data_IF_236738436341
#
_entry.id   IF_236738436341
#
_cell.length_a   1.000
_cell.length_b   1.000
_cell.length_c   1.000
_cell.angle_alpha   90.00
_cell.angle_beta   90.00
_cell.angle_gamma   90.00
#
_symmetry.space_group_name_H-M   'P 1'
#
loop_
_entity.id
_entity.type
_entity.pdbx_description
1 polymer ?
#
# COMPACT_ATOMS: atom_id res chain seq x y z
N UNK A 1 -29.13 -0.10 6.69
CA UNK A 1 -28.99 1.03 6.43
C UNK A 1 -30.48 1.62 5.07
N UNK A 2 -30.97 3.04 5.26
CA UNK A 2 -31.92 3.56 4.91
C UNK A 2 -31.72 4.14 3.51
N UNK A 3 -31.58 3.51 2.22
CA UNK A 3 -31.10 3.92 0.52
C UNK A 3 -31.71 5.38 0.54
N UNK A 4 -33.34 5.83 1.08
CA UNK A 4 -33.64 6.96 0.75
C UNK A 4 -33.41 7.85 2.01
N UNK A 5 -32.89 7.80 3.23
CA UNK A 5 -32.24 8.37 3.67
C UNK A 5 -31.14 8.77 3.61
N UNK A 6 -30.13 7.95 2.93
CA UNK A 6 -28.82 8.50 2.63
C UNK A 6 -28.99 9.16 1.62
N UNK A 7 -29.83 8.55 0.49
CA UNK A 7 -30.13 9.59 -1.07
C UNK A 7 -30.40 11.01 -0.41
N UNK A 8 -31.21 11.39 0.52
CA UNK A 8 -31.83 12.76 0.84
C UNK A 8 -30.49 13.34 1.51
N UNK A 9 -29.61 12.64 2.37
CA UNK A 9 -28.60 13.21 2.88
C UNK A 9 -26.94 13.80 1.88
N UNK A 10 -27.39 12.74 0.71
CA UNK A 10 -26.36 12.76 -0.81
C UNK A 10 -26.75 14.33 -1.05
N UNK A 11 -28.40 14.32 -1.75
CA UNK A 11 -28.46 15.38 -2.67
C UNK A 11 -29.04 16.27 -1.90
N UNK A 12 -28.74 16.70 -0.44
CA UNK A 12 -28.94 17.84 0.31
C UNK A 12 -30.19 18.92 -0.40
N UNK A 13 -30.49 19.48 -0.42
CA UNK A 13 -31.66 20.49 -0.56
C UNK A 13 -32.27 20.35 -2.10
N UNK A 14 -31.28 19.45 -2.97
CA UNK A 14 -31.91 19.28 -4.62
C UNK A 14 -32.89 18.35 -4.63
N UNK A 15 -33.58 18.25 -5.27
CA UNK A 15 -34.88 17.09 -5.65
C UNK A 15 -34.44 15.90 -6.21
N UNK A 16 -35.07 14.98 -5.38
CA UNK A 16 -35.06 13.33 -6.56
C UNK A 16 -34.86 13.46 -7.81
N UNK A 17 -35.75 14.36 -8.50
CA UNK A 17 -36.04 14.39 -9.97
C UNK A 17 -34.66 15.23 -10.45
N UNK A 18 -33.84 15.97 -9.76
CA UNK A 18 -32.90 16.75 -10.29
C UNK A 18 -31.82 15.94 -9.92
N UNK A 19 -31.53 14.81 -9.50
CA UNK A 19 -30.36 14.04 -8.73
C UNK A 19 -30.41 12.66 -9.67
N UNK A 20 -31.87 12.72 -10.10
CA UNK A 20 -31.89 11.80 -11.23
C UNK A 20 -31.41 12.08 -12.14
N UNK A 21 -31.54 13.03 -12.94
CA UNK A 21 -31.68 13.84 -14.06
C UNK A 21 -29.78 14.08 -13.88
N UNK A 22 -29.18 14.39 -12.80
CA UNK A 22 -27.86 14.75 -13.20
C UNK A 22 -26.84 13.63 -12.76
N UNK A 23 -27.52 12.13 -12.33
CA UNK A 23 -27.07 10.97 -12.50
C UNK A 23 -27.20 10.34 -13.98
N UNK A 24 -27.93 10.66 -15.32
CA UNK A 24 -28.43 10.16 -16.16
C UNK A 24 -29.50 8.93 -16.28
N UNK A 25 -30.19 8.82 -14.77
CA UNK A 25 -31.10 8.10 -14.30
C UNK A 25 -32.70 8.96 -14.91
N UNK A 26 -33.74 8.42 -15.57
CA UNK A 26 -35.04 8.15 -15.37
C UNK A 26 -35.26 8.07 -13.88
N UNK A 27 -35.70 9.00 -13.51
CA UNK A 27 -36.24 9.13 -12.07
C UNK A 27 -37.36 7.95 -11.51
N UNK A 28 -37.76 7.60 -12.12
CA UNK A 28 -38.67 6.71 -12.00
C UNK A 28 -37.98 4.97 -11.78
N UNK A 29 -36.56 4.70 -12.75
CA UNK A 29 -35.61 3.99 -12.00
C UNK A 29 -35.10 4.39 -10.54
N UNK A 30 -35.06 4.92 -9.81
CA UNK A 30 -34.56 5.28 -8.96
C UNK A 30 -35.23 5.44 -7.87
N UNK A 31 -36.89 5.55 -8.28
CA UNK A 31 -37.83 5.80 -7.54
C UNK A 31 -38.45 4.39 -6.78
N UNK A 32 -38.32 3.52 -8.04
CA UNK A 32 -38.78 1.96 -8.28
C UNK A 32 -37.62 0.91 -7.31
N UNK A 33 -36.31 1.75 -7.34
CA UNK A 33 -35.10 1.02 -6.61
C UNK A 33 -35.45 1.36 -4.89
N UNK A 34 -35.44 2.64 -4.74
CA UNK A 34 -35.70 3.03 -3.49
C UNK A 34 -37.55 2.27 -2.92
N UNK A 35 -38.36 1.99 -3.75
CA UNK A 35 -39.89 1.10 -3.10
C UNK A 35 -39.25 -0.29 -3.35
N UNK A 36 -37.97 -0.60 -3.01
CA UNK A 36 -37.69 -2.22 -3.51
C UNK A 36 -37.04 -2.25 -1.92
N UNK A 37 -36.43 -0.99 -1.64
CA UNK A 37 -35.48 -0.83 -0.48
C UNK A 37 -33.92 -1.09 -0.72
N UNK A 38 -34.05 -1.23 -2.08
CA UNK A 38 -32.30 -1.19 -2.73
C UNK A 38 -31.91 -0.31 -3.50
N UNK A 39 -30.83 0.69 -3.82
CA UNK A 39 -30.29 1.22 -4.75
C UNK A 39 -29.15 0.58 -5.58
N UNK A 40 -29.32 0.04 -6.53
CA UNK A 40 -27.73 -0.73 -7.53
C UNK A 40 -26.80 0.17 -7.33
N UNK A 41 -25.44 -0.52 -7.13
CA UNK A 41 -24.28 -0.17 -7.01
C UNK A 41 -23.71 0.47 -8.21
N UNK A 42 -24.43 0.41 -9.37
CA UNK A 42 -23.80 1.55 -10.58
C UNK A 42 -24.79 3.01 -10.40
N UNK A 43 -25.95 2.81 -9.82
CA UNK A 43 -26.91 4.18 -9.77
C UNK A 43 -25.99 4.78 -8.53
N UNK A 44 -25.54 3.91 -7.97
CA UNK A 44 -25.02 4.89 -6.26
C UNK A 44 -23.79 5.78 -6.82
N UNK A 45 -23.08 4.74 -7.93
CA UNK A 45 -21.54 5.56 -8.15
C UNK A 45 -22.05 6.67 -9.01
N UNK A 46 -23.21 6.63 -9.73
CA UNK A 46 -23.75 7.90 -10.91
C UNK A 46 -23.97 9.04 -10.22
N UNK A 47 -24.86 8.45 -8.70
CA UNK A 47 -25.53 9.62 -7.77
C UNK A 47 -24.10 10.33 -7.22
N UNK A 48 -23.20 9.47 -6.93
CA UNK A 48 -21.91 10.04 -5.99
C UNK A 48 -21.23 11.03 -7.57
N UNK A 49 -20.68 10.60 -7.84
CA UNK A 49 -20.70 11.68 -9.38
C UNK A 49 -21.14 12.45 -9.80
N UNK A 50 -22.24 12.61 -9.72
CA UNK A 50 -23.30 13.90 -9.79
C UNK A 50 -23.37 14.93 -8.99
N UNK A 51 -22.93 14.43 -7.94
CA UNK A 51 -23.35 15.45 -6.70
C UNK A 51 -20.97 15.22 -6.18
N UNK A 52 -20.38 15.06 -6.82
CA UNK A 52 -18.72 15.76 -6.69
C UNK A 52 -18.55 14.67 -5.30
N UNK A 53 -19.04 13.60 -4.68
CA UNK A 53 -18.76 12.79 -3.80
C UNK A 53 -18.06 11.27 -4.06
N UNK A 54 -17.46 11.11 -2.99
CA UNK A 54 -16.43 9.90 -3.74
C UNK A 54 -17.18 8.22 -3.95
N UNK A 55 -17.45 7.70 -4.53
CA UNK A 55 -18.01 6.60 -5.23
C UNK A 55 -17.70 5.53 -3.79
N UNK A 56 -16.64 5.72 -3.87
CA UNK A 56 -15.85 4.58 -3.02
C UNK A 56 -16.32 4.87 -1.11
N UNK A 57 -16.79 5.65 -1.00
CA UNK A 57 -17.34 6.37 0.38
C UNK A 57 -19.15 5.94 0.29
N UNK A 58 -19.65 6.17 -0.80
CA UNK A 58 -21.02 5.94 -1.42
C UNK A 58 -20.86 4.11 -1.24
N UNK A 59 -20.48 3.57 -1.65
CA UNK A 59 -20.18 1.94 -1.91
C UNK A 59 -19.87 1.46 -0.08
N UNK A 60 -19.34 2.28 0.41
CA UNK A 60 -19.12 1.71 2.38
C UNK A 60 -20.81 2.39 2.63
N UNK A 61 -20.68 3.72 2.61
CA UNK A 61 -21.98 3.94 3.35
C UNK A 61 -23.52 2.76 3.05
N UNK A 62 -23.30 2.27 1.76
CA UNK A 62 -24.36 1.96 1.05
C UNK A 62 -24.38 -0.45 1.65
N UNK A 63 -22.95 -0.43 2.11
CA UNK A 63 -23.03 -1.45 2.51
C UNK A 63 -22.31 -2.76 1.22
N UNK A 64 -22.01 -2.17 0.54
CA UNK A 64 -21.45 -2.52 -0.86
C UNK A 64 -19.85 -2.90 -0.84
N UNK A 65 -19.27 -1.95 -0.25
CA UNK A 65 -17.83 -2.46 0.30
C UNK A 65 -17.50 -2.27 1.74
N UNK A 66 -16.62 -3.18 1.88
CA UNK A 66 -16.60 -2.80 3.54
C UNK A 66 -14.96 -1.96 3.69
N UNK A 67 -14.83 -1.14 4.70
CA UNK A 67 -14.33 -0.22 4.95
C UNK A 67 -12.46 -0.89 4.68
N UNK A 68 -12.44 -2.38 5.24
CA UNK A 68 -11.39 -3.08 4.92
C UNK A 68 -11.06 -3.13 3.84
N UNK A 69 -12.23 -3.28 2.69
CA UNK A 69 -11.70 -3.57 1.29
C UNK A 69 -11.02 -2.78 0.49
N UNK A 70 -10.53 -1.27 1.19
CA UNK A 70 -10.48 -0.68 0.22
C UNK A 70 -8.41 -0.34 0.92
N UNK A 71 -7.98 -0.50 1.66
CA UNK A 71 -6.72 -0.86 1.92
C UNK A 71 -5.69 -1.68 0.77
N UNK A 72 -6.30 -2.26 -0.32
CA UNK A 72 -5.48 -3.12 -0.92
C UNK A 72 -5.47 -4.38 -0.08
N UNK A 73 -4.72 -5.37 -0.89
CA UNK A 73 -4.43 -6.30 0.08
C UNK A 73 -3.44 -6.26 1.02
N UNK A 74 -3.84 -6.48 2.42
CA UNK A 74 -2.88 -6.39 3.57
C UNK A 74 -1.43 -6.02 3.31
N UNK A 75 -0.51 -5.25 3.69
CA UNK A 75 0.59 -4.65 3.41
C UNK A 75 1.48 -5.92 3.22
N UNK A 76 1.51 -6.99 4.11
CA UNK A 76 2.09 -8.18 4.77
C UNK A 76 1.59 -8.97 3.32
N UNK A 77 0.05 -8.97 2.35
CA UNK A 77 0.59 -9.79 1.19
C UNK A 77 0.84 -9.52 0.13
N UNK A 78 0.73 -7.89 -0.05
CA UNK A 78 1.54 -7.14 -1.26
C UNK A 78 2.98 -7.60 -1.05
N UNK A 79 3.56 -7.34 0.02
CA UNK A 79 4.51 -7.25 0.43
C UNK A 79 4.84 -9.35 -0.16
N UNK A 80 4.58 -10.12 0.51
CA UNK A 80 4.70 -11.48 0.04
C UNK A 80 4.47 -11.62 -1.30
N UNK A 81 3.78 -10.98 -2.15
CA UNK A 81 3.73 -11.30 -3.72
C UNK A 81 4.92 -10.68 -4.68
N UNK A 82 5.26 -9.57 -3.68
CA UNK A 82 6.25 -8.38 -4.63
C UNK A 82 7.30 -9.51 -4.96
N UNK A 83 7.75 -8.87 -6.20
CA UNK A 83 9.50 -9.11 -6.82
C UNK A 83 10.37 -8.92 -5.80
N UNK A 84 11.45 -9.72 -5.74
CA UNK A 84 12.92 -9.04 -5.07
C UNK A 84 13.01 -7.73 -5.57
N UNK A 85 13.00 -7.81 -7.08
CA UNK A 85 13.17 -6.60 -7.88
C UNK A 85 12.43 -5.36 -7.23
N UNK A 86 11.34 -5.25 -7.13
CA UNK A 86 10.09 -4.36 -6.42
C UNK A 86 10.20 -3.84 -5.12
N UNK A 87 10.67 -4.56 -4.47
CA UNK A 87 11.31 -4.46 -3.06
C UNK A 87 12.70 -3.50 -3.11
N UNK A 88 13.42 -4.27 -3.51
CA UNK A 88 14.82 -3.22 -3.84
C UNK A 88 14.67 -2.10 -4.52
N UNK A 89 13.85 -1.93 -5.35
CA UNK A 89 13.50 -0.36 -6.20
C UNK A 89 12.93 0.49 -4.77
N UNK A 90 11.98 -0.16 -4.08
CA UNK A 90 10.93 0.61 -3.09
C UNK A 90 12.05 0.96 -1.92
N UNK A 91 12.79 0.33 -1.21
CA UNK A 91 13.57 0.24 -0.21
C UNK A 91 15.00 1.23 -1.01
N UNK A 92 15.17 1.00 -2.12
CA UNK A 92 16.12 2.45 -3.01
C UNK A 92 15.73 3.90 -2.80
N UNK A 93 14.64 3.63 -3.28
CA UNK A 93 13.09 4.91 -3.42
C UNK A 93 13.20 5.59 -2.17
N UNK A 94 13.26 4.89 -1.10
CA UNK A 94 13.04 5.41 0.12
C UNK A 94 14.12 5.61 0.73
N UNK A 95 15.32 5.22 0.30
CA UNK A 95 16.52 5.29 0.74
C UNK A 95 17.34 6.36 0.89
N UNK A 96 16.92 6.91 -0.54
CA UNK A 96 17.86 8.28 -1.23
C UNK A 96 17.26 9.49 -0.67
N UNK A 97 17.93 10.33 -0.03
CA UNK A 97 19.00 10.77 0.10
C UNK A 97 19.75 11.01 1.54
N UNK A 98 19.12 10.56 2.30
CA UNK A 98 19.52 10.69 3.94
C UNK A 98 19.93 8.95 4.08
N UNK A 99 19.88 7.73 3.25
CA UNK A 99 20.67 6.94 3.56
C UNK A 99 21.93 6.47 3.40
N UNK A 100 23.15 7.41 3.52
CA UNK A 100 24.26 7.85 3.58
C UNK A 100 24.93 8.04 5.18
N UNK A 101 23.84 8.77 6.08
CA UNK A 101 23.33 8.33 7.27
C UNK A 101 23.12 7.12 8.06
N UNK A 102 22.26 6.26 7.40
CA UNK A 102 21.89 5.12 8.17
C UNK A 102 22.46 3.82 7.79
N UNK A 103 23.46 4.00 7.45
CA UNK A 103 24.61 2.51 6.97
C UNK A 103 26.08 3.07 7.08
N UNK A 104 26.59 4.39 6.91
CA UNK A 104 27.87 4.77 6.91
C UNK A 104 28.04 6.31 7.79
N UNK A 105 28.58 6.31 8.93
CA UNK A 105 29.26 7.25 9.49
C UNK A 105 30.42 6.55 9.56
N UNK A 106 31.54 7.36 8.70
CA UNK A 106 33.25 6.41 8.76
C UNK A 106 33.78 6.84 10.28
N UNK A 107 32.93 6.88 11.55
CA UNK A 107 33.58 7.18 12.62
C UNK A 107 32.83 6.29 13.74
N UNK A 108 32.20 5.19 13.20
CA UNK A 108 31.54 4.47 14.33
C UNK A 108 31.55 2.37 14.04
N UNK A 109 32.50 2.47 15.57
CA UNK A 109 33.37 0.97 15.37
C UNK A 109 32.92 -0.11 15.40
N UNK A 110 31.01 0.29 15.70
CA UNK A 110 30.39 -0.83 16.05
C UNK A 110 29.54 -1.31 14.81
N UNK A 111 29.88 -0.54 12.95
CA UNK A 111 29.07 -1.15 12.34
C UNK A 111 29.35 -2.31 11.61
N UNK A 112 28.16 -3.25 11.50
CA UNK A 112 28.47 -4.66 10.84
C UNK A 112 28.60 -4.11 9.69
N UNK A 113 29.42 -4.09 8.56
CA UNK A 113 30.04 -4.16 7.55
C UNK A 113 30.58 -5.34 7.07
N UNK A 114 30.49 -5.41 5.80
CA UNK A 114 31.25 -6.81 5.05
C UNK A 114 32.69 -6.15 5.06
N UNK A 115 33.47 -6.80 5.44
CA UNK A 115 34.87 -6.32 5.69
C UNK A 115 35.51 -5.88 4.40
N UNK A 116 35.48 -5.13 3.79
CA UNK A 116 36.44 -4.30 2.67
C UNK A 116 37.36 -6.11 2.83
N UNK A 117 37.78 -6.68 1.10
CA UNK A 117 38.19 -7.86 1.01
C UNK A 117 39.40 -7.14 0.68
N UNK A 118 40.17 -6.72 1.88
CA UNK A 118 41.33 -6.08 1.58
C UNK A 118 42.22 -7.67 0.66
N UNK A 119 42.44 -7.39 -0.75
CA UNK A 119 42.92 -8.70 -1.40
C UNK A 119 44.60 -8.29 -1.53
N UNK A 120 45.28 -7.80 -1.01
CA UNK A 120 46.68 -7.02 -0.80
C UNK A 120 47.31 -7.52 0.48
N UNK A 121 46.67 -7.69 1.14
CA UNK A 121 47.42 -8.53 2.66
C UNK A 121 47.60 -10.34 2.47
N UNK A 122 48.33 -10.40 1.63
CA UNK A 122 49.14 -12.01 1.71
C UNK A 122 49.23 -11.89 3.19
N UNK A 123 48.66 -12.81 4.05
CA UNK A 123 49.10 -13.35 5.30
C UNK A 123 50.45 -14.03 5.11
N UNK A 124 51.48 -13.10 5.60
CA UNK A 124 52.75 -13.91 5.85
C UNK A 124 52.55 -14.92 7.45
N UNK A 125 52.78 -16.10 6.57
CA UNK A 125 51.89 -17.08 7.76
C UNK A 125 52.98 -16.76 8.84
N UNK A 126 52.56 -16.78 9.66
CA UNK A 126 52.94 -16.56 11.33
C UNK A 126 52.88 -17.31 12.41
N UNK A 127 52.75 -18.78 11.39
CA UNK A 127 52.85 -19.92 12.68
C UNK A 127 54.43 -20.16 12.99
N UNK A 128 54.72 -20.68 14.34
CA UNK A 128 56.44 -21.15 14.13
C UNK A 128 56.33 -22.07 13.27
N UNK A 129 57.63 -21.64 12.52
CA UNK A 129 58.46 -22.84 11.78
C UNK A 129 58.56 -24.22 12.51
N UNK A 130 57.73 -25.01 11.45
CA UNK A 130 57.21 -26.76 12.20
C UNK A 130 58.97 -27.01 12.61
N UNK A 131 59.31 -28.26 13.40
CA UNK A 131 60.39 -28.59 14.06
C UNK A 131 60.47 -29.46 12.84
N UNK A 132 62.28 -29.53 12.34
CA UNK A 132 62.22 -30.47 11.74
C UNK A 132 62.29 -31.85 11.80
N UNK A 133 61.56 -33.16 11.23
CA UNK A 133 61.73 -34.28 11.59
C UNK A 133 62.46 -35.14 11.69
N UNK A 134 63.22 -35.29 13.04
CA UNK A 134 64.54 -35.76 13.43
C UNK A 134 65.00 -35.34 14.53
N UNK A 135 64.94 -34.25 15.49
CA UNK A 135 65.69 -33.59 16.41
C UNK A 135 64.65 -34.27 17.67
N UNK A 136 65.49 -35.43 17.52
CA UNK A 136 65.60 -36.12 19.27
C UNK A 136 66.31 -36.90 19.29
N UNK A 137 67.65 -36.98 19.96
CA UNK A 137 68.45 -37.50 20.47
C UNK A 137 67.64 -37.57 22.02
#
# INVERSE_FOLDING_TARGET
MNFETWLDGLIGDDTRAVAAKKADYAQSTISRQLSRGHLRPETVIALCRAYDRSPVAGLIETDYIKEWEINGPDISIALRGATNEQLLDEIMRRSDPQARYLFGNDADIDTIGLAPLDFDQAVADSSPTEPEPGSQE
#
